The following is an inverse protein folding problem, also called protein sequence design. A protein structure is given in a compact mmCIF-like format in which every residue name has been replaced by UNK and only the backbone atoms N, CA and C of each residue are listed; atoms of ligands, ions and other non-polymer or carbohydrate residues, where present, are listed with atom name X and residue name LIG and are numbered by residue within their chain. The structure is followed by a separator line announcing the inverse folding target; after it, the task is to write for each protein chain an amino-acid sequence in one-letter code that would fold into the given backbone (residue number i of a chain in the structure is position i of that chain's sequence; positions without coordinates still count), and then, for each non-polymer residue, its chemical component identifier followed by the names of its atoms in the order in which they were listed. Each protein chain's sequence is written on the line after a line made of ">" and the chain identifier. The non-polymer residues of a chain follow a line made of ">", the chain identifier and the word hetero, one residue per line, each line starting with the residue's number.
data_IF_840157266260
#
_entry.id   IF_840157266260
#
_cell.length_a   1.000
_cell.length_b   1.000
_cell.length_c   1.000
_cell.angle_alpha   90.00
_cell.angle_beta   90.00
_cell.angle_gamma   90.00
#
_symmetry.space_group_name_H-M   'P 1'
#
loop_
_entity.id
_entity.type
_entity.pdbx_description
1 polymer ?
#
# COMPACT_ATOMS: atom_id res chain seq x y z
N UNK A 1 -6.92 7.56 -25.61
CA UNK A 1 -7.38 8.42 -24.24
C UNK A 1 -6.08 8.40 -23.43
N UNK A 2 -6.54 10.12 -23.42
CA UNK A 2 -4.65 10.22 -22.75
C UNK A 2 -5.12 9.95 -20.84
N UNK A 3 -4.17 9.76 -20.33
CA UNK A 3 -4.13 9.84 -18.66
C UNK A 3 -4.44 11.34 -18.34
N UNK A 4 -5.56 11.24 -17.31
CA UNK A 4 -5.39 12.60 -16.69
C UNK A 4 -5.14 12.61 -15.32
N UNK A 5 -3.97 13.24 -14.60
CA UNK A 5 -3.80 13.47 -13.20
C UNK A 5 -5.23 14.16 -12.24
N UNK A 6 -5.52 13.01 -11.35
CA UNK A 6 -6.88 13.36 -10.09
C UNK A 6 -5.43 14.37 -9.13
N UNK A 7 -4.84 15.84 -9.42
CA UNK A 7 -4.64 16.36 -8.19
C UNK A 7 -5.79 16.49 -7.61
N UNK A 8 -6.73 16.65 -8.04
CA UNK A 8 -7.54 17.05 -6.35
C UNK A 8 -7.71 15.90 -5.22
N UNK A 9 -7.68 14.91 -5.74
CA UNK A 9 -6.97 13.53 -4.76
C UNK A 9 -5.81 13.79 -4.08
N UNK A 10 -4.86 14.45 -4.63
CA UNK A 10 -3.32 14.64 -3.77
C UNK A 10 -3.66 16.34 -3.13
N UNK A 11 -3.62 17.17 -3.55
CA UNK A 11 -3.43 18.89 -3.16
C UNK A 11 -4.69 18.80 -1.89
N UNK A 12 -5.82 18.13 -2.00
CA UNK A 12 -7.14 18.31 -1.03
C UNK A 12 -7.11 17.15 -0.06
N UNK A 13 -5.85 16.78 0.27
CA UNK A 13 -6.03 15.90 1.20
C UNK A 13 -5.76 16.22 2.69
N UNK A 14 -6.48 16.06 3.51
CA UNK A 14 -6.46 16.75 4.80
C UNK A 14 -5.58 17.18 5.67
N UNK A 15 -4.61 15.66 5.78
CA UNK A 15 -3.29 15.74 6.17
C UNK A 15 -2.17 16.17 5.59
N UNK A 16 -1.98 16.83 4.22
CA UNK A 16 -0.78 17.18 3.58
C UNK A 16 -0.80 18.89 3.26
N UNK A 17 -0.19 19.06 3.63
CA UNK A 17 0.75 20.96 3.66
C UNK A 17 1.21 21.05 2.71
N UNK A 18 1.01 20.98 1.25
CA UNK A 18 2.18 21.71 0.14
C UNK A 18 2.55 23.39 0.38
N UNK A 19 3.91 23.10 -0.28
CA UNK A 19 4.69 24.88 -0.35
C UNK A 19 4.55 25.34 -1.33
N UNK A 20 2.92 25.64 -2.02
CA UNK A 20 2.43 26.07 -3.05
C UNK A 20 2.80 27.44 -3.09
N UNK A 21 3.22 27.76 -1.85
CA UNK A 21 3.45 30.07 -1.81
C UNK A 21 5.09 30.01 -2.42
N UNK A 22 6.24 29.00 -2.87
CA UNK A 22 7.46 28.61 -2.94
C UNK A 22 7.62 28.05 -4.03
N UNK A 23 6.99 26.82 -4.06
CA UNK A 23 7.37 25.54 -5.10
C UNK A 23 6.10 25.75 -6.06
N UNK A 24 6.14 25.89 -7.85
CA UNK A 24 5.38 26.19 -8.56
C UNK A 24 5.02 24.21 -8.45
N UNK A 25 3.92 23.50 -7.66
CA UNK A 25 3.84 22.10 -7.22
C UNK A 25 2.57 22.05 -8.35
N UNK A 26 1.83 23.11 -8.82
CA UNK A 26 0.90 22.70 -9.97
C UNK A 26 1.59 22.88 -11.19
N UNK A 27 2.70 23.53 -11.45
CA UNK A 27 3.33 23.57 -12.55
C UNK A 27 4.48 22.24 -12.86
N UNK A 28 4.73 21.45 -11.84
CA UNK A 28 5.49 20.11 -11.53
C UNK A 28 5.00 18.82 -11.98
N UNK A 29 3.06 19.43 -11.01
CA UNK A 29 2.23 17.95 -11.38
C UNK A 29 1.71 17.85 -13.19
N UNK A 30 1.67 19.11 -13.23
CA UNK A 30 1.59 19.44 -14.97
C UNK A 30 2.33 18.58 -15.84
N UNK A 31 3.72 18.57 -15.38
CA UNK A 31 4.59 18.79 -16.49
C UNK A 31 5.02 17.11 -16.34
N UNK A 32 5.05 16.08 -14.78
CA UNK A 32 4.57 15.20 -14.72
C UNK A 32 3.62 14.15 -15.45
N UNK A 33 2.33 14.80 -15.38
CA UNK A 33 1.28 14.41 -15.94
C UNK A 33 1.34 14.22 -18.04
N UNK A 34 2.52 15.29 -18.37
CA UNK A 34 2.19 15.04 -20.00
C UNK A 34 3.72 14.18 -19.80
N UNK A 35 4.57 14.38 -19.50
CA UNK A 35 5.45 13.08 -19.17
C UNK A 35 5.16 11.88 -18.85
N UNK A 36 4.20 11.20 -18.51
CA UNK A 36 3.17 9.91 -17.61
C UNK A 36 2.67 10.06 -19.66
N UNK A 37 1.86 10.93 -20.02
CA UNK A 37 1.18 10.42 -21.94
C UNK A 37 1.87 10.08 -22.48
N UNK A 38 3.42 10.90 -22.65
CA UNK A 38 4.20 10.73 -23.59
C UNK A 38 5.05 9.95 -23.63
N UNK A 39 5.45 9.01 -22.05
CA UNK A 39 6.53 7.78 -21.85
C UNK A 39 5.64 6.46 -21.98
N UNK A 40 4.37 6.34 -21.36
CA UNK A 40 3.85 5.36 -20.77
C UNK A 40 2.87 5.43 -21.74
N UNK A 41 1.76 6.16 -21.61
CA UNK A 41 0.05 6.04 -22.51
C UNK A 41 0.17 5.89 -23.76
N UNK A 42 1.05 6.96 -24.61
CA UNK A 42 1.30 6.58 -26.00
C UNK A 42 1.94 5.64 -26.27
N UNK A 43 2.71 5.06 -25.54
CA UNK A 43 3.05 3.66 -25.97
C UNK A 43 2.15 2.17 -25.63
N UNK A 44 1.20 2.78 -25.04
CA UNK A 44 0.11 1.40 -24.83
C UNK A 44 -0.26 0.77 -23.92
N UNK A 45 1.01 1.46 -22.80
CA UNK A 45 1.15 1.05 -21.11
C UNK A 45 -0.55 1.42 -20.74
N UNK A 46 -1.22 0.97 -19.69
CA UNK A 46 -2.15 1.14 -19.07
C UNK A 46 -2.23 1.87 -17.91
N UNK A 47 -1.87 3.27 -17.53
CA UNK A 47 -1.67 3.91 -16.21
C UNK A 47 -2.96 4.39 -15.39
N UNK A 48 -2.78 3.91 -14.03
CA UNK A 48 -4.00 4.22 -13.32
C UNK A 48 -3.61 4.76 -12.04
N UNK A 49 -4.27 5.87 -11.80
CA UNK A 49 -4.27 6.37 -10.31
C UNK A 49 -4.92 6.17 -9.31
N UNK A 50 -4.89 5.76 -8.26
CA UNK A 50 -5.87 5.80 -6.94
C UNK A 50 -5.31 6.63 -5.97
N UNK A 51 -5.79 7.72 -5.11
CA UNK A 51 -5.43 8.68 -4.31
C UNK A 51 -4.05 9.47 -4.57
N UNK A 52 -2.98 9.06 -4.27
CA UNK A 52 -1.28 9.25 -3.57
C UNK A 52 -0.65 8.63 -4.79
N UNK A 53 -0.86 7.55 -5.38
CA UNK A 53 -0.60 6.27 -5.86
C UNK A 53 -0.72 6.22 -7.61
N UNK A 54 -0.19 5.85 -8.44
CA UNK A 54 0.19 5.93 -9.97
C UNK A 54 0.61 5.21 -10.30
N UNK A 55 -0.03 3.87 -10.62
CA UNK A 55 0.72 2.82 -11.52
C UNK A 55 1.12 3.18 -13.03
N UNK A 56 2.58 3.56 -13.74
CA UNK A 56 2.79 3.37 -14.36
C UNK A 56 2.76 2.48 -15.40
N UNK A 57 3.29 1.29 -14.86
CA UNK A 57 3.12 0.24 -15.66
C UNK A 57 3.88 -1.43 -14.95
N UNK A 58 2.86 -2.14 -15.79
CA UNK A 58 3.06 -3.52 -15.16
C UNK A 58 3.65 -4.08 -16.41
N UNK A 59 4.66 -5.14 -16.04
CA UNK A 59 5.38 -5.98 -17.49
C UNK A 59 4.49 -7.27 -17.71
N UNK A 60 3.23 -7.72 -16.99
CA UNK A 60 2.58 -8.32 -17.79
C UNK A 60 0.66 -8.12 -17.56
N UNK A 61 0.84 -6.93 -18.80
CA UNK A 61 -0.43 -6.36 -18.92
C UNK A 61 -1.80 -6.84 -19.23
N UNK A 62 -1.24 -8.26 -19.69
CA UNK A 62 -2.57 -8.99 -20.38
C UNK A 62 -2.62 -10.39 -20.02
N UNK A 63 -1.60 -10.97 -19.13
CA UNK A 63 -1.53 -11.77 -18.72
C UNK A 63 -0.49 -13.32 -19.54
N UNK A 64 -0.48 -12.74 -20.62
CA UNK A 64 0.08 -13.86 -21.65
C UNK A 64 1.56 -14.47 -20.90
N UNK A 65 2.42 -13.31 -20.50
CA UNK A 65 3.68 -13.86 -19.81
C UNK A 65 3.75 -14.95 -18.94
N UNK A 66 2.42 -14.47 -17.85
CA UNK A 66 2.23 -15.29 -16.72
C UNK A 66 1.68 -16.54 -17.38
N UNK A 67 0.34 -16.55 -18.05
CA UNK A 67 -0.21 -18.11 -18.90
C UNK A 67 1.02 -19.05 -19.41
N UNK A 68 1.86 -18.27 -20.14
CA UNK A 68 3.25 -18.80 -21.27
C UNK A 68 3.95 -19.31 -19.67
N UNK A 69 4.34 -19.03 -19.18
CA UNK A 69 5.16 -19.56 -18.08
C UNK A 69 4.34 -20.49 -16.90
N UNK A 70 3.21 -20.18 -16.87
CA UNK A 70 1.94 -21.34 -16.33
C UNK A 70 2.39 -22.67 -17.17
N UNK A 71 2.10 -22.16 -18.34
CA UNK A 71 1.88 -23.78 -19.32
C UNK A 71 3.36 -24.67 -19.07
N UNK A 72 4.39 -23.59 -19.56
CA UNK A 72 5.97 -24.61 -19.25
C UNK A 72 6.11 -25.20 -18.63
N UNK A 73 5.22 -24.73 -16.97
CA UNK A 73 5.55 -25.16 -15.51
C UNK A 73 4.74 -26.42 -15.51
N UNK A 74 3.90 -26.55 -16.24
CA UNK A 74 2.43 -27.63 -16.20
C UNK A 74 2.81 -28.46 -16.97
N UNK A 75 3.92 -28.33 -18.12
CA UNK A 75 4.35 -29.29 -19.90
C UNK A 75 2.68 -28.87 -20.49
N UNK A 76 2.33 -27.79 -20.28
CA UNK A 76 1.12 -27.74 -21.32
C UNK A 76 0.81 -27.24 -22.48
N UNK A 77 2.01 -27.62 -23.46
CA UNK A 77 2.78 -26.54 -24.74
C UNK A 77 1.65 -26.61 -25.86
N UNK A 78 1.02 -27.44 -25.80
CA UNK A 78 -0.66 -27.32 -26.59
C UNK A 78 -1.16 -25.65 -26.43
N UNK A 79 -1.16 -25.40 -25.21
CA UNK A 79 -2.32 -24.38 -24.77
C UNK A 79 -1.27 -23.08 -24.16
N UNK A 80 -0.23 -22.57 -24.83
CA UNK A 80 0.46 -21.80 -24.14
C UNK A 80 -0.32 -20.23 -23.30
N UNK A 81 -1.04 -19.72 -24.37
CA UNK A 81 -1.48 -18.54 -24.27
C UNK A 81 -2.52 -18.44 -23.20
N UNK A 82 -3.46 -19.64 -22.93
CA UNK A 82 -4.18 -19.64 -21.27
C UNK A 82 -3.94 -18.88 -20.41
N UNK A 83 -4.78 -17.37 -20.25
CA UNK A 83 -4.73 -16.49 -19.56
C UNK A 83 -5.52 -16.71 -18.45
N UNK A 84 -6.18 -17.91 -18.32
CA UNK A 84 -7.17 -18.61 -16.81
C UNK A 84 -6.54 -19.83 -16.16
N UNK A 85 -4.90 -19.78 -16.71
CA UNK A 85 -4.87 -21.20 -16.08
C UNK A 85 -3.87 -20.56 -14.79
N UNK A 86 -2.62 -19.55 -15.29
CA UNK A 86 -2.07 -19.27 -13.64
C UNK A 86 -3.22 -19.19 -12.52
N UNK A 87 -4.28 -18.06 -13.05
CA UNK A 87 -5.33 -17.84 -11.66
C UNK A 87 -6.26 -19.57 -11.26
N UNK A 88 -6.86 -19.85 -12.17
CA UNK A 88 -8.08 -21.20 -12.17
C UNK A 88 -7.04 -22.60 -11.67
N UNK A 89 -5.66 -22.72 -12.19
CA UNK A 89 -4.76 -24.05 -12.00
C UNK A 89 -3.56 -23.90 -11.00
N UNK A 90 -3.43 -23.07 -11.19
CA UNK A 90 -2.09 -22.38 -10.06
C UNK A 90 -2.16 -22.05 -8.79
N UNK A 91 -2.71 -20.57 -8.78
CA UNK A 91 -3.15 -20.21 -7.73
C UNK A 91 -4.03 -20.40 -6.36
N UNK A 92 -5.25 -20.97 -7.11
CA UNK A 92 -6.51 -22.19 -6.63
C UNK A 92 -5.87 -23.18 -6.13
N UNK A 93 -5.06 -23.77 -6.83
CA UNK A 93 -4.22 -25.31 -6.47
C UNK A 93 -3.23 -24.84 -5.36
N UNK A 94 -2.73 -23.96 -4.91
CA UNK A 94 -1.85 -23.53 -3.83
C UNK A 94 -0.63 -24.23 -4.48
N UNK A 95 -0.11 -24.08 -6.07
CA UNK A 95 1.21 -24.31 -6.68
C UNK A 95 2.30 -22.81 -6.65
N UNK A 96 3.38 -23.45 -7.42
CA UNK A 96 4.07 -22.39 -7.45
C UNK A 96 4.05 -21.11 -8.06
N UNK A 97 3.97 -20.07 -7.04
CA UNK A 97 3.99 -18.58 -7.57
C UNK A 97 4.81 -18.06 -8.78
N UNK A 98 6.01 -19.07 -8.87
CA UNK A 98 7.33 -18.95 -10.15
C UNK A 98 6.32 -18.13 -11.19
N UNK A 99 5.61 -18.28 -12.29
CA UNK A 99 5.17 -17.97 -13.14
C UNK A 99 4.69 -16.20 -12.95
N UNK A 100 4.55 -16.02 -11.57
CA UNK A 100 4.47 -14.44 -11.37
C UNK A 100 5.86 -13.63 -11.38
N UNK A 101 6.96 -14.87 -10.37
CA UNK A 101 7.81 -14.08 -10.13
C UNK A 101 8.65 -13.81 -11.80
N UNK A 102 8.64 -12.41 -11.24
CA UNK A 102 10.09 -11.75 -11.83
C UNK A 102 8.91 -10.71 -13.13
N UNK A 103 7.46 -10.68 -12.78
CA UNK A 103 6.44 -9.90 -13.20
C UNK A 103 6.33 -8.67 -11.90
N UNK A 104 6.38 -7.70 -12.16
CA UNK A 104 6.22 -6.45 -11.22
C UNK A 104 5.36 -5.21 -11.91
N UNK A 105 4.59 -3.94 -11.07
CA UNK A 105 3.87 -3.04 -11.42
C UNK A 105 5.22 -1.60 -10.64
N UNK A 106 5.09 -0.93 -11.65
CA UNK A 106 6.44 0.37 -11.95
C UNK A 106 5.35 1.56 -11.09
N UNK A 107 5.51 1.71 -9.83
CA UNK A 107 4.43 2.78 -9.05
C UNK A 107 5.28 3.95 -8.92
N UNK A 108 4.81 5.19 -8.89
CA UNK A 108 5.03 6.39 -9.20
C UNK A 108 4.13 6.96 -7.53
N UNK A 109 4.95 7.48 -6.99
CA UNK A 109 4.27 8.90 -5.30
C UNK A 109 4.07 9.79 -5.45
N UNK A 110 3.10 10.74 -5.18
CA UNK A 110 3.18 12.07 -5.44
C UNK A 110 2.36 12.46 -3.92
N UNK A 111 2.89 13.20 -3.11
CA UNK A 111 2.53 13.94 -1.73
C UNK A 111 2.46 12.69 -0.67
N UNK A 112 3.37 11.72 -0.73
CA UNK A 112 3.58 10.76 0.54
C UNK A 112 4.70 11.34 1.28
N UNK A 113 4.82 11.21 2.52
CA UNK A 113 5.77 11.93 3.88
C UNK A 113 6.77 10.85 3.25
N UNK A 114 7.98 11.48 3.92
CA UNK A 114 9.36 10.14 4.08
C UNK A 114 8.93 8.82 5.16
N UNK A 115 8.26 8.95 6.07
CA UNK A 115 8.17 7.59 6.88
C UNK A 115 6.75 6.40 5.80
N UNK A 116 6.31 7.00 5.38
CA UNK A 116 5.53 5.42 4.22
C UNK A 116 6.71 5.54 3.25
N UNK A 117 7.76 6.26 2.67
CA UNK A 117 8.72 6.16 1.71
C UNK A 117 9.70 4.81 2.74
N UNK A 118 10.10 5.37 3.86
CA UNK A 118 11.19 4.52 4.40
C UNK A 118 10.66 3.15 4.85
N UNK A 119 8.80 3.06 4.95
CA UNK A 119 8.27 1.48 5.04
C UNK A 119 8.31 1.01 3.71
N UNK A 120 8.20 1.47 2.89
CA UNK A 120 7.75 0.75 1.71
C UNK A 120 9.47 0.18 0.69
N UNK A 121 9.94 0.84 1.16
CA UNK A 121 11.69 0.49 0.68
C UNK A 121 12.04 -0.74 1.58
N UNK A 122 11.74 -1.17 2.48
CA UNK A 122 11.91 -2.31 3.18
C UNK A 122 11.43 -3.54 2.56
N UNK A 123 10.53 -3.46 1.54
CA UNK A 123 10.10 -4.24 0.87
C UNK A 123 10.77 -4.38 -0.60
N UNK A 124 11.13 -3.83 -1.09
CA UNK A 124 11.88 -3.86 -2.27
C UNK A 124 13.13 -4.61 -2.44
N UNK A 125 13.15 -6.02 -2.55
CA UNK A 125 13.91 -7.03 -2.21
C UNK A 125 14.35 -7.66 -3.45
N UNK A 126 15.50 -7.37 -4.17
CA UNK A 126 15.75 -8.34 -5.33
C UNK A 126 15.76 -7.53 -6.67
N UNK A 127 17.12 -5.94 -6.16
CA UNK A 127 16.97 -5.14 -7.51
C UNK A 127 15.59 -4.85 -8.39
N UNK A 128 14.76 -4.11 -7.67
CA UNK A 128 14.01 -3.29 -8.44
C UNK A 128 14.17 -1.80 -8.54
N UNK A 129 13.48 -1.36 -9.20
CA UNK A 129 13.64 0.44 -9.68
C UNK A 129 13.43 0.88 -9.00
N UNK A 130 14.44 1.65 -7.86
CA UNK A 130 14.36 2.83 -6.89
C UNK A 130 14.48 4.17 -7.40
N UNK A 131 13.73 4.81 -7.65
CA UNK A 131 14.34 6.36 -8.23
C UNK A 131 13.59 7.22 -6.57
N UNK A 132 14.24 7.57 -5.89
CA UNK A 132 13.87 8.71 -4.79
C UNK A 132 15.10 9.65 -5.29
N UNK A 133 14.11 10.71 -5.77
CA UNK A 133 15.21 11.86 -6.02
C UNK A 133 16.46 12.03 -4.87
N UNK A 134 16.94 11.97 -4.89
CA UNK A 134 18.38 11.91 -3.95
C UNK A 134 18.35 13.33 -2.98
N UNK A 135 17.95 12.91 -2.37
CA UNK A 135 17.77 14.31 -0.99
C UNK A 135 18.61 15.26 -1.54
N UNK A 136 20.06 15.02 -2.21
CA UNK A 136 21.12 16.32 -2.34
C UNK A 136 20.36 17.00 -3.33
N UNK A 137 19.53 16.66 -4.26
CA UNK A 137 19.02 17.66 -5.46
C UNK A 137 17.63 18.05 -5.45
N UNK A 138 16.61 17.72 -4.31
CA UNK A 138 15.46 17.68 -4.68
C UNK A 138 15.18 18.40 -3.12
N UNK A 139 14.06 19.26 -3.42
CA UNK A 139 13.31 20.36 -2.26
C UNK A 139 12.00 18.91 -1.87
N UNK A 140 11.61 19.25 -0.25
CA UNK A 140 10.51 18.76 -0.14
C UNK A 140 9.41 19.38 -0.15
N UNK A 141 8.09 19.27 -0.70
CA UNK A 141 7.26 19.66 -1.05
C UNK A 141 6.17 20.07 -0.53
N UNK A 142 6.21 20.03 1.05
CA UNK A 142 5.10 20.21 2.07
C UNK A 142 5.69 19.59 3.36
N UNK A 143 4.37 19.37 4.40
CA UNK A 143 4.29 18.63 4.75
C UNK A 143 3.33 17.59 5.28
N UNK A 144 3.24 16.19 5.85
CA UNK A 144 2.13 15.56 6.42
C UNK A 144 1.83 15.46 8.02
N UNK A 145 0.81 15.89 7.96
CA UNK A 145 0.37 15.96 9.80
C UNK A 145 -0.16 14.17 9.94
N UNK A 146 0.93 13.63 11.28
CA UNK A 146 0.56 12.33 11.86
C UNK A 146 -0.99 12.01 11.94
N UNK A 147 -1.04 10.78 11.59
CA UNK A 147 -2.74 10.21 11.59
C UNK A 147 -2.72 10.72 13.33
N UNK A 148 -2.00 10.39 13.92
CA UNK A 148 -2.64 10.33 15.52
C UNK A 148 -2.32 11.94 16.55
N UNK A 149 -1.97 12.83 15.33
CA UNK A 149 -2.22 14.27 15.50
C UNK A 149 -3.78 14.47 16.43
N UNK A 150 -4.01 15.02 17.97
CA UNK A 150 -4.98 14.94 18.58
C UNK A 150 -5.26 16.53 17.93
N UNK A 151 -4.30 17.70 18.25
CA UNK A 151 -4.38 19.01 17.73
C UNK A 151 -3.65 19.10 16.46
N UNK A 152 -3.77 19.16 15.40
CA UNK A 152 -3.73 19.97 14.22
C UNK A 152 -3.41 20.96 14.34
N UNK A 153 -3.49 21.75 14.82
CA UNK A 153 -2.85 23.26 15.03
C UNK A 153 -1.37 23.12 15.11
N UNK A 154 -0.88 22.70 16.07
CA UNK A 154 0.64 21.81 16.54
C UNK A 154 1.40 21.81 15.53
N UNK A 155 0.88 21.09 14.75
CA UNK A 155 1.51 19.95 13.40
C UNK A 155 1.42 21.12 12.28
N UNK A 156 0.65 22.18 12.50
CA UNK A 156 0.61 22.97 11.10
C UNK A 156 1.53 23.98 11.03
N UNK A 157 2.31 24.92 12.07
CA UNK A 157 2.53 25.77 11.54
C UNK A 157 4.27 25.83 11.94
N UNK A 158 4.86 25.24 12.80
CA UNK A 158 6.35 24.99 12.89
C UNK A 158 7.00 24.04 12.47
N UNK A 159 6.42 23.02 12.01
CA UNK A 159 7.25 21.96 10.99
C UNK A 159 7.09 22.61 9.67
N UNK A 160 6.43 23.23 9.19
CA UNK A 160 5.91 24.01 8.03
C UNK A 160 6.49 25.14 7.97
N UNK A 161 7.30 25.91 8.75
CA UNK A 161 7.84 27.10 8.40
C UNK A 161 9.23 26.45 8.55
N UNK A 162 9.91 25.32 9.44
CA UNK A 162 11.21 25.13 9.15
C UNK A 162 11.41 24.56 7.92
N UNK A 163 10.44 23.64 7.44
CA UNK A 163 10.66 23.59 5.90
C UNK A 163 10.79 24.43 4.87
N UNK A 164 9.93 25.61 5.14
CA UNK A 164 10.14 27.03 4.40
C UNK A 164 11.29 26.95 4.56
N UNK A 165 12.18 27.80 5.37
CA UNK A 165 13.39 28.39 5.82
C UNK A 165 14.14 27.51 5.03
N UNK A 166 14.47 26.11 5.44
CA UNK A 166 15.20 25.29 4.13
C UNK A 166 15.14 25.56 2.81
N UNK A 167 14.11 25.27 2.06
CA UNK A 167 13.89 25.36 0.41
C UNK A 167 14.59 26.73 0.55
N UNK A 168 13.63 27.91 1.00
CA UNK A 168 14.31 29.73 0.90
C UNK A 168 15.62 29.76 0.80
N UNK A 169 16.58 29.07 2.13
CA UNK A 169 18.29 28.69 1.86
C UNK A 169 18.52 28.33 0.76
N UNK A 170 18.19 26.67 0.47
CA UNK A 170 18.83 25.91 -1.04
C UNK A 170 18.50 26.81 -1.84
N UNK A 171 17.17 27.48 -2.40
CA UNK A 171 16.84 28.44 -3.16
C UNK A 171 17.96 29.95 -3.13
N UNK A 172 18.31 30.44 -2.26
CA UNK A 172 19.67 31.06 -2.51
C UNK A 172 20.41 31.02 -2.80
N UNK A 173 20.85 29.76 -2.24
CA UNK A 173 22.39 28.96 -2.98
C UNK A 173 22.53 29.01 -3.92
N UNK A 174 21.56 28.35 -4.85
CA UNK A 174 21.32 27.74 -6.03
C UNK A 174 21.68 29.31 -6.69
N UNK A 175 20.62 30.49 -6.67
CA UNK A 175 20.50 31.54 -7.10
C UNK A 175 21.93 32.51 -6.81
N UNK A 176 22.73 32.21 -5.99
CA UNK A 176 24.34 32.75 -5.79
C UNK A 176 25.49 32.44 -6.65
N UNK A 177 24.82 31.09 -6.56
CA UNK A 177 26.15 29.89 -7.10
C UNK A 177 25.75 30.35 -9.09
N UNK A 178 24.59 29.92 -9.36
CA UNK A 178 24.20 31.01 -10.63
C UNK A 178 24.60 32.15 -11.34
N UNK A 179 24.33 33.43 -10.34
CA UNK A 179 24.84 34.46 -10.16
C UNK A 179 26.28 34.68 -9.97
N UNK A 180 27.72 33.51 -9.58
CA UNK A 180 28.84 33.77 -9.54
C UNK A 180 28.94 34.39 -8.41
N UNK A 181 28.19 34.40 -7.31
CA UNK A 181 28.55 35.13 -5.96
C UNK A 181 28.48 33.76 -5.37
N UNK A 182 30.09 34.37 -4.41
CA UNK A 182 30.77 33.20 -3.47
C UNK A 182 30.43 33.43 -2.06
N UNK A 183 29.51 32.44 -1.84
CA UNK A 183 29.04 32.56 -0.05
C UNK A 183 30.77 32.27 0.35
N UNK A 184 31.27 33.04 1.37
CA UNK A 184 32.42 32.45 1.97
C UNK A 184 32.27 31.42 3.19
N UNK A 185 31.41 30.84 2.95
CA UNK A 185 30.94 29.38 3.98
C UNK A 185 29.92 29.11 3.60
N UNK A 186 29.06 27.79 2.19
CA UNK A 186 28.18 27.19 2.00
C UNK A 186 27.66 26.26 3.04
N UNK A 187 27.15 26.41 3.58
CA UNK A 187 26.73 25.34 4.54
C UNK A 187 26.30 24.37 3.57
N UNK A 188 26.52 22.98 4.34
CA UNK A 188 26.54 21.58 2.77
C UNK A 188 24.90 21.49 2.94
N UNK A 189 23.92 21.27 1.76
CA UNK A 189 22.46 21.14 1.59
C UNK A 189 22.28 20.20 2.50
N UNK A 190 23.21 18.95 2.86
CA UNK A 190 23.83 17.80 3.29
C UNK A 190 22.95 17.70 4.96
N UNK A 191 23.78 18.87 5.40
CA UNK A 191 23.35 19.64 6.80
C UNK A 191 22.42 20.05 7.36
N UNK A 192 21.96 21.27 6.28
CA UNK A 192 20.56 21.75 6.06
C UNK A 192 19.38 20.63 6.63
N UNK A 193 19.46 19.53 5.65
CA UNK A 193 18.83 18.64 5.62
C UNK A 193 18.04 17.62 6.93
N UNK A 194 19.39 17.63 7.66
CA UNK A 194 19.32 16.89 8.69
C UNK A 194 18.43 17.50 9.55
N UNK A 195 17.80 18.63 9.73
CA UNK A 195 16.83 19.64 10.27
C UNK A 195 15.84 19.36 9.73
N UNK A 196 15.33 18.74 8.64
CA UNK A 196 13.90 18.27 8.25
C UNK A 196 12.98 17.68 9.35
N UNK A 197 11.55 18.09 9.41
CA UNK A 197 10.75 17.02 10.31
C UNK A 197 10.47 16.19 9.48
N UNK A 198 10.62 14.55 10.14
CA UNK A 198 10.33 13.52 9.68
C UNK A 198 9.60 12.65 8.88
N UNK A 199 8.01 13.92 8.69
CA UNK A 199 6.87 13.78 8.40
C UNK A 199 6.36 14.78 7.28
N UNK A 200 8.52 15.54 6.75
CA UNK A 200 8.13 16.17 5.46
C UNK A 200 7.92 15.49 3.93
N UNK A 201 6.95 15.96 3.31
CA UNK A 201 6.39 15.33 1.83
C UNK A 201 7.65 14.71 0.94
N UNK A 202 8.20 13.99 0.64
CA UNK A 202 9.28 13.62 -0.38
C UNK A 202 8.92 14.32 -1.87
N UNK A 203 9.05 14.85 -2.64
CA UNK A 203 9.42 14.58 -3.80
C UNK A 203 9.07 13.52 -4.45
N UNK A 204 8.36 13.63 -5.51
CA UNK A 204 8.18 12.84 -6.13
C UNK A 204 8.84 11.73 -6.55
N UNK A 205 8.32 9.67 -6.38
CA UNK A 205 9.51 8.82 -6.00
C UNK A 205 8.67 7.50 -7.01
N UNK A 206 9.80 7.10 -7.31
CA UNK A 206 9.55 5.93 -8.26
C UNK A 206 10.01 4.91 -7.26
N UNK A 207 8.97 3.82 -7.46
CA UNK A 207 9.58 2.15 -6.80
C UNK A 207 8.68 0.98 -7.61
N UNK A 208 9.65 0.13 -7.81
CA UNK A 208 9.13 -0.93 -8.42
C UNK A 208 9.09 -2.17 -6.95
N UNK A 209 7.85 -3.15 -7.67
CA UNK A 209 7.97 -4.08 -6.59
C UNK A 209 6.89 -5.52 -7.56
N UNK A 210 7.97 -6.57 -7.56
CA UNK A 210 7.77 -7.50 -7.91
C UNK A 210 5.98 -8.08 -7.95
N UNK A 211 5.17 -8.35 -8.66
CA UNK A 211 3.81 -9.60 -8.31
C UNK A 211 3.54 -9.76 -6.97
N UNK A 212 4.59 -10.87 -6.87
CA UNK A 212 4.32 -11.64 -5.96
C UNK A 212 4.76 -10.72 -4.33
N UNK A 213 5.87 -10.18 -4.57
CA UNK A 213 6.09 -9.18 -3.21
C UNK A 213 4.79 -8.26 -2.58
N UNK A 214 4.08 -7.67 -3.38
CA UNK A 214 3.09 -7.11 -3.27
C UNK A 214 2.47 -8.03 -2.83
N UNK A 215 1.85 -8.77 -2.62
CA UNK A 215 0.70 -9.74 -2.29
C UNK A 215 1.19 -10.82 -1.23
N UNK A 216 2.28 -11.16 -0.74
CA UNK A 216 2.59 -12.11 -0.04
C UNK A 216 3.19 -11.52 0.96
N UNK A 217 3.71 -9.88 0.98
CA UNK A 217 4.84 -9.09 1.67
C UNK A 217 4.14 -7.78 2.03
N UNK A 218 4.11 -6.84 1.17
CA UNK A 218 3.34 -5.80 1.07
C UNK A 218 1.91 -5.56 1.77
N UNK A 219 1.01 -5.99 0.98
CA UNK A 219 -0.63 -5.76 0.70
C UNK A 219 -0.87 -6.90 2.19
N UNK A 220 -0.42 -8.32 2.31
CA UNK A 220 0.02 -9.09 3.32
C UNK A 220 0.02 -8.85 4.95
N UNK A 221 1.57 -7.61 4.91
CA UNK A 221 1.67 -7.20 6.40
C UNK A 221 0.93 -5.87 6.70
N UNK A 222 0.76 -5.01 5.65
CA UNK A 222 0.24 -3.81 5.99
C UNK A 222 -1.47 -3.29 5.82
N UNK A 223 -1.88 -4.78 5.08
CA UNK A 223 -3.35 -4.10 4.52
C UNK A 223 -3.82 -5.28 5.22
N UNK A 224 -3.43 -6.79 5.23
CA UNK A 224 -4.71 -7.95 5.47
C UNK A 224 -4.28 -8.34 7.05
N UNK A 225 -2.61 -8.12 7.72
CA UNK A 225 -2.62 -8.65 9.12
C UNK A 225 -2.70 -7.10 9.89
N UNK A 226 -3.13 -7.42 10.93
CA UNK A 226 -3.72 -6.56 12.40
C UNK A 226 -2.46 -5.80 12.69
N UNK A 227 -1.92 -4.74 12.32
CA UNK A 227 -0.53 -4.23 12.78
C UNK A 227 0.09 -2.64 12.30
N UNK A 228 -0.41 -2.32 11.15
CA UNK A 228 0.05 -1.30 10.11
C UNK A 228 -1.01 -0.56 10.34
N UNK A 229 -0.72 0.39 10.69
CA UNK A 229 -1.76 2.12 11.11
C UNK A 229 -0.90 3.23 10.08
N UNK A 230 -1.47 4.31 10.39
CA UNK A 230 -1.41 5.80 10.15
C UNK A 230 -1.38 5.69 8.66
N UNK A 231 -0.26 6.81 8.04
CA UNK A 231 -0.25 7.27 6.62
C UNK A 231 0.01 6.21 5.63
N UNK A 232 0.72 5.24 6.23
CA UNK A 232 1.29 4.00 5.22
C UNK A 232 -0.13 3.12 4.75
N UNK A 233 -0.70 2.68 5.94
CA UNK A 233 -2.03 2.10 5.26
C UNK A 233 -2.54 2.98 4.32
N UNK A 234 -2.84 3.80 4.41
CA UNK A 234 -3.44 5.01 3.13
C UNK A 234 -2.89 4.46 2.13
N UNK A 235 -1.62 4.93 2.15
CA UNK A 235 -1.04 4.47 0.52
C UNK A 235 -0.77 3.31 0.23
N UNK A 236 -0.64 2.35 0.86
CA UNK A 236 -0.91 1.10 0.48
C UNK A 236 -1.98 0.31 0.35
N UNK A 237 -3.42 1.23 0.49
CA UNK A 237 -4.51 0.83 0.01
C UNK A 237 -4.83 1.65 -1.16
N UNK A 238 -4.09 3.17 -1.49
CA UNK A 238 -4.12 3.44 -2.98
C UNK A 238 -3.69 2.39 -3.61
N UNK A 239 -2.38 1.89 -3.31
CA UNK A 239 -1.53 0.81 -3.94
C UNK A 239 -2.44 -0.11 -4.34
N UNK A 240 -3.02 -0.74 -3.57
CA UNK A 240 -4.07 -2.19 -3.77
C UNK A 240 -5.09 -1.54 -4.83
N UNK A 241 -5.80 -0.63 -4.31
CA UNK A 241 -7.01 0.08 -5.22
C UNK A 241 -6.71 0.16 -6.58
N UNK A 242 -5.45 0.61 -7.11
CA UNK A 242 -4.43 0.67 -8.18
C UNK A 242 -4.44 -0.31 -8.82
N UNK A 243 -3.40 -1.20 -7.75
CA UNK A 243 -3.60 -2.52 -8.73
C UNK A 243 -4.84 -3.44 -9.28
N UNK A 244 -6.04 -3.47 -8.32
CA UNK A 244 -7.08 -3.95 -8.61
C UNK A 244 -7.84 -3.74 -10.27
N UNK A 245 -7.51 -1.71 -10.52
CA UNK A 245 -7.70 -1.20 -11.64
C UNK A 245 -7.00 -1.83 -12.52
N UNK A 246 -5.65 -1.72 -12.67
CA UNK A 246 -5.03 -2.62 -13.70
C UNK A 246 -5.22 -4.03 -14.46
N UNK A 247 -5.45 -5.15 -13.26
CA UNK A 247 -6.15 -6.22 -13.70
C UNK A 247 -7.18 -6.43 -12.38
N UNK A 248 -8.15 -6.33 -12.57
CA UNK A 248 -9.52 -7.18 -11.43
C UNK A 248 -9.34 -8.19 -11.13
N UNK A 249 -9.32 -9.36 -12.06
CA UNK A 249 -9.45 -10.75 -12.42
C UNK A 249 -8.32 -10.91 -11.53
N UNK A 250 -7.28 -10.35 -11.80
CA UNK A 250 -5.66 -11.28 -11.15
C UNK A 250 -5.43 -11.15 -9.68
N UNK A 251 -6.00 -9.49 -9.29
CA UNK A 251 -5.79 -8.59 -8.09
C UNK A 251 -6.78 -9.49 -7.21
N UNK A 252 -8.40 -9.60 -7.46
CA UNK A 252 -9.09 -10.04 -6.48
C UNK A 252 -9.01 -11.84 -6.56
N UNK A 253 -8.60 -12.73 -7.66
CA UNK A 253 -8.36 -13.97 -7.17
C UNK A 253 -7.37 -14.28 -6.24
N UNK A 254 -5.96 -13.17 -6.03
CA UNK A 254 -4.98 -13.43 -5.15
C UNK A 254 -5.46 -12.99 -3.84
N UNK A 255 -6.17 -12.02 -3.93
CA UNK A 255 -7.14 -11.42 -2.94
C UNK A 255 -7.65 -12.98 -1.58
N UNK A 256 -8.40 -13.73 -2.48
CA UNK A 256 -9.07 -14.82 -2.29
C UNK A 256 -8.28 -15.56 -1.40
N UNK A 257 -6.86 -15.95 -1.96
CA UNK A 257 -5.65 -16.49 -1.43
C UNK A 257 -4.76 -15.94 -0.70
N UNK A 258 -4.75 -14.87 -0.30
CA UNK A 258 -4.06 -14.13 0.57
C UNK A 258 -4.48 -13.43 1.52
N UNK A 259 -5.67 -12.98 1.43
CA UNK A 259 -6.04 -12.07 1.79
C UNK A 259 -6.28 -12.04 3.46
N UNK A 260 -6.68 -11.67 4.10
CA UNK A 260 -7.23 -11.06 5.52
C UNK A 260 -7.80 -12.59 6.20
N UNK A 261 -8.72 -13.12 5.60
CA UNK A 261 -9.24 -14.22 5.87
C UNK A 261 -9.15 -15.29 5.78
N UNK A 262 -7.70 -15.49 5.38
CA UNK A 262 -7.16 -16.85 5.91
C UNK A 262 -5.89 -16.30 6.34
N UNK A 263 -5.44 -15.73 7.64
CA UNK A 263 -5.03 -15.41 8.78
C UNK A 263 -6.25 -16.15 10.10
N UNK A 264 -7.45 -15.49 9.64
CA UNK A 264 -8.88 -16.08 10.31
C UNK A 264 -8.95 -17.37 10.86
N UNK A 265 -8.51 -17.80 9.33
CA UNK A 265 -8.77 -19.59 8.91
C UNK A 265 -7.55 -20.31 9.73
N UNK A 266 -6.47 -19.95 9.67
CA UNK A 266 -5.11 -20.54 10.02
C UNK A 266 -5.24 -20.14 11.81
N UNK A 267 -6.14 -19.36 12.22
CA UNK A 267 -6.17 -19.27 14.01
C UNK A 267 -7.27 -20.35 14.27
N UNK A 268 -8.28 -20.35 13.52
CA UNK A 268 -9.34 -20.76 13.39
C UNK A 268 -9.01 -22.53 13.71
N UNK A 269 -8.55 -22.97 12.99
CA UNK A 269 -7.96 -23.98 12.58
C UNK A 269 -7.50 -24.68 13.67
N UNK A 270 -6.11 -23.59 14.26
CA UNK A 270 -5.31 -23.75 15.22
C UNK A 270 -6.30 -23.80 16.99
N UNK A 271 -6.81 -23.27 16.73
CA UNK A 271 -7.94 -22.76 18.48
C UNK A 271 -8.74 -24.13 18.45
N UNK A 272 -9.21 -24.66 17.24
CA UNK A 272 -9.86 -25.71 17.23
C UNK A 272 -9.04 -27.03 17.60
N UNK A 273 -8.10 -27.38 17.20
CA UNK A 273 -7.21 -28.45 17.46
C UNK A 273 -6.37 -27.90 18.91
N UNK A 274 -5.91 -26.91 18.99
CA UNK A 274 -5.64 -26.93 20.61
C UNK A 274 -6.38 -26.68 21.60
N UNK A 275 -7.52 -26.17 21.17
CA UNK A 275 -8.44 -26.35 22.58
C UNK A 275 -9.40 -27.41 22.54
N UNK A 276 -9.72 -27.68 21.55
CA UNK A 276 -10.62 -29.50 21.28
C UNK A 276 -12.16 -28.56 21.02
N UNK A 277 -12.00 -27.63 20.54
CA UNK A 277 -13.13 -26.93 20.72
C UNK A 277 -14.66 -27.66 19.70
N UNK A 278 -15.58 -28.16 20.43
CA UNK A 278 -16.59 -28.70 19.95
C UNK A 278 -17.93 -27.66 19.29
N UNK A 279 -19.03 -27.94 18.34
CA UNK A 279 -19.62 -27.39 17.59
C UNK A 279 -20.63 -26.69 18.81
N UNK A 280 -20.92 -27.11 20.11
CA UNK A 280 -21.66 -26.89 21.12
C UNK A 280 -21.55 -25.79 21.58
N UNK A 281 -20.23 -25.58 21.79
CA UNK A 281 -18.92 -24.86 22.36
C UNK A 281 -19.37 -23.71 21.51
N UNK A 282 -18.82 -23.55 20.11
CA UNK A 282 -19.09 -22.43 18.87
C UNK A 282 -20.55 -21.83 19.12
N UNK A 283 -21.50 -22.57 18.91
CA UNK A 283 -23.30 -22.11 19.40
C UNK A 283 -22.99 -21.33 20.28
N UNK A 284 -22.86 -21.56 21.63
CA UNK A 284 -22.82 -20.82 22.65
C UNK A 284 -21.49 -19.56 22.59
N UNK A 285 -21.26 -19.90 22.25
CA UNK A 285 -20.48 -18.37 22.08
C UNK A 285 -20.66 -17.24 21.26
N UNK A 286 -21.23 -18.10 19.83
CA UNK A 286 -21.97 -17.09 19.19
C UNK A 286 -23.35 -16.67 19.62
N UNK A 287 -23.85 -17.23 20.94
CA UNK A 287 -25.25 -16.88 21.05
C UNK A 287 -26.64 -17.65 20.15
N UNK A 288 -26.16 -18.48 19.44
CA UNK A 288 -26.56 -19.28 18.71
C UNK A 288 -27.59 -20.09 19.30
N UNK A 289 -29.09 -19.83 18.94
CA UNK A 289 -29.89 -21.10 19.95
C UNK A 289 -29.66 -22.25 19.16
N UNK A 290 -30.07 -23.28 20.36
CA UNK A 290 -29.96 -25.07 19.80
C UNK A 290 -30.54 -25.48 20.53
N UNK A 291 -31.38 -26.82 20.17
CA UNK A 291 -31.82 -27.69 21.13
C UNK A 291 -30.92 -28.77 21.32
N UNK A 292 -30.85 -29.42 22.39
CA UNK A 292 -30.22 -31.07 22.52
C UNK A 292 -31.17 -32.58 22.85
N UNK A 293 -31.62 -33.76 22.12
CA UNK A 293 -31.76 -34.28 21.98
C UNK A 293 -31.32 -35.12 23.65
N UNK A 294 -32.39 -36.22 23.99
CA UNK A 294 -32.11 -37.43 25.00
C UNK A 294 -30.63 -37.73 24.74
N UNK A 295 -30.39 -38.26 23.38
CA UNK A 295 -29.44 -39.05 22.99
C UNK A 295 -28.18 -38.02 22.82
N UNK A 296 -28.28 -36.79 22.86
CA UNK A 296 -27.00 -35.82 23.10
C UNK A 296 -26.86 -35.24 21.47
N UNK A 297 -27.98 -35.23 20.53
CA UNK A 297 -27.68 -34.40 19.30
C UNK A 297 -27.88 -33.33 19.50
N UNK A 298 -27.27 -32.14 18.94
CA UNK A 298 -27.64 -31.08 18.90
C UNK A 298 -28.52 -30.36 17.34
N UNK A 299 -30.09 -29.68 17.60
CA UNK A 299 -30.81 -29.41 16.89
C UNK A 299 -30.34 -28.01 17.04
N UNK A 300 -29.74 -27.46 15.45
CA UNK A 300 -29.91 -26.06 15.11
C UNK A 300 -30.76 -26.16 13.90
N UNK A 301 -31.01 -24.51 13.89
CA UNK A 301 -31.31 -24.46 12.30
C UNK A 301 -30.13 -24.32 11.09
N UNK A 302 -30.70 -24.13 10.15
CA UNK A 302 -29.46 -23.97 8.65
C UNK A 302 -28.79 -22.45 8.69
N UNK A 303 -27.44 -23.06 9.04
CA UNK A 303 -26.78 -22.13 9.43
C UNK A 303 -24.91 -21.83 8.59
N UNK A 304 -25.04 -21.35 8.17
CA UNK A 304 -23.39 -20.96 7.34
C UNK A 304 -22.10 -21.38 8.48
N UNK A 305 -21.73 -22.92 8.57
CA UNK A 305 -20.60 -23.20 9.42
C UNK A 305 -19.42 -22.16 8.97
N UNK A 306 -19.14 -21.55 8.04
CA UNK A 306 -17.94 -20.69 7.99
C UNK A 306 -18.07 -19.61 9.13
N UNK A 307 -19.18 -19.06 8.61
CA UNK A 307 -19.38 -17.62 9.37
C UNK A 307 -18.97 -18.20 10.77
N UNK A 308 -19.90 -19.05 11.73
CA UNK A 308 -19.68 -19.35 12.45
C UNK A 308 -18.45 -19.67 13.11
N UNK A 309 -17.48 -20.23 12.35
CA UNK A 309 -16.17 -20.50 12.52
C UNK A 309 -15.48 -19.45 12.80
N UNK A 310 -15.63 -18.81 11.99
CA UNK A 310 -14.87 -17.30 11.67
C UNK A 310 -15.04 -15.87 12.75
N UNK A 311 -16.68 -16.53 13.37
CA UNK A 311 -16.98 -15.38 14.16
C UNK A 311 -16.24 -15.82 15.92
N UNK A 312 -16.29 -17.05 16.04
CA UNK A 312 -15.96 -17.27 16.95
C UNK A 312 -14.20 -17.71 17.68
N UNK A 313 -14.16 -18.79 16.79
CA UNK A 313 -12.41 -19.35 16.80
C UNK A 313 -11.79 -19.04 15.92
N UNK A 314 -12.14 -18.04 14.98
CA UNK A 314 -11.37 -17.36 14.12
C UNK A 314 -11.42 -15.85 14.32
N UNK A 315 -11.62 -15.53 15.27
CA UNK A 315 -11.45 -14.10 15.57
C UNK A 315 -10.58 -13.96 15.62
N UNK A 316 -10.11 -12.79 15.10
CA UNK A 316 -8.17 -12.19 15.42
C UNK A 316 -8.63 -11.16 16.87
N UNK A 317 -7.17 -11.15 17.45
CA UNK A 317 -7.42 -10.15 18.86
C UNK A 317 -7.42 -8.83 18.05
N UNK A 318 -7.58 -8.20 19.06
CA UNK A 318 -7.84 -6.66 19.18
C UNK A 318 -6.40 -6.08 19.11
N UNK A 319 -6.46 -5.46 17.93
CA UNK A 319 -5.04 -4.56 18.06
C UNK A 319 -4.58 -4.01 19.28
N UNK A 320 -3.36 -3.51 19.01
CA UNK A 320 -3.01 -2.20 20.01
C UNK A 320 -4.15 -0.76 20.38
N UNK A 321 -4.15 -0.40 19.17
CA UNK A 321 -4.86 0.61 19.31
C UNK A 321 -6.49 0.36 18.87
N UNK A 322 -7.45 -0.78 18.85
CA UNK A 322 -8.82 -0.98 19.60
C UNK A 322 -8.82 -0.71 21.00
N UNK A 323 -7.33 -1.50 21.32
CA UNK A 323 -7.96 -1.73 23.33
C UNK A 323 -7.42 -0.30 23.14
N UNK A 324 -6.85 0.33 22.81
CA UNK A 324 -6.60 1.75 23.78
C UNK A 324 -7.85 2.60 22.95
N UNK A 325 -8.86 2.76 21.92
CA UNK A 325 -10.24 2.84 22.16
C UNK A 325 -11.31 2.23 22.77
N UNK A 326 -11.18 1.14 22.96
CA UNK A 326 -12.26 0.18 24.27
C UNK A 326 -11.54 0.77 25.40
N UNK A 327 -10.62 1.12 25.84
CA UNK A 327 -9.82 1.34 27.33
C UNK A 327 -10.31 3.34 27.06
N UNK A 328 -10.62 3.70 26.11
CA UNK A 328 -11.22 4.91 26.18
C UNK A 328 -12.99 5.23 26.85
N UNK A 329 -13.63 3.96 25.87
CA UNK A 329 -15.31 4.28 26.21
C UNK A 329 -15.58 3.69 27.47
N UNK A 330 -14.69 3.27 28.37
CA UNK A 330 -14.70 2.42 29.25
C UNK A 330 -14.28 3.47 30.61
N UNK A 331 -13.83 4.92 29.94
CA UNK A 331 -13.31 6.06 31.20
C UNK A 331 -14.06 6.73 30.81
N UNK A 332 -15.16 6.85 30.13
CA UNK A 332 -16.48 7.84 29.66
C UNK A 332 -17.70 7.86 30.59
#
# INVERSE_FOLDING_TARGET
>A
MEFVLDRTAILKHPRLLFLEDILPIETYMSAIEQAINDIFVRRGDRVVQHGRVIVLRATDHDRLVSAFKSAIYLGNYHDLENRSRFLKRMVKLEHSYEPIRGESLLFLFIGVGKPVYDHLVTYSVGRTTRIAAGQRANLPWGYEIPVEARDLSLYREEPLRRIRDIVRRVQKMHDATENGEVEERPEQIQALRSTLPVGYIMPPFLLEFSEEALIKHVFRQRLFEKGAQGATVEVISDMWEATRRVDPEKWETLFDYHGPHLARWRRAMRTLRDQKTTLKMMLTDAGVPYAETPEGRLIVDDIKLYDLLMDTVGKLPPSMWEKQQQGKEERR
#
